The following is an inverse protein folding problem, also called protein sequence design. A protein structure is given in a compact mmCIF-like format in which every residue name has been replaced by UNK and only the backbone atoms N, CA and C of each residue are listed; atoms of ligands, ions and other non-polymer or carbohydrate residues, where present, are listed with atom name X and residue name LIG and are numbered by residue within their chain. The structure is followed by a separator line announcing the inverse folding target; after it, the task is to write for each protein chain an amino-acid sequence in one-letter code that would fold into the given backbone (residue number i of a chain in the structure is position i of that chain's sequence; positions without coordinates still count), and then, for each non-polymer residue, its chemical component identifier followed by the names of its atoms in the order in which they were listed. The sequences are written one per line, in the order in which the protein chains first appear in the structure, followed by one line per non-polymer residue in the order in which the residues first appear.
data_IF_030842763743
#
_entry.id   IF_030842763743
#
_cell.length_a   1.000
_cell.length_b   1.000
_cell.length_c   1.000
_cell.angle_alpha   90.00
_cell.angle_beta   90.00
_cell.angle_gamma   90.00
#
_symmetry.space_group_name_H-M   'P 1'
#
loop_
_entity.id
_entity.type
_entity.pdbx_description
1 polymer ?
#
# COMPACT_ATOMS: atom_id res chain seq x y z
N UNK A 1 -19.64 3.92 10.08
CA UNK A 1 -19.18 2.72 10.55
C UNK A 1 -19.29 1.36 10.13
N UNK A 2 -18.59 1.15 9.27
CA UNK A 2 -18.21 -0.20 8.72
C UNK A 2 -17.15 -1.32 9.23
N UNK A 3 -18.07 -1.63 9.88
CA UNK A 3 -17.22 -3.15 10.76
C UNK A 3 -17.19 -4.13 9.36
N UNK A 4 -16.22 -4.64 8.76
CA UNK A 4 -15.30 -5.27 7.79
C UNK A 4 -14.63 -6.50 8.94
N UNK A 5 -15.08 -7.27 9.05
CA UNK A 5 -14.30 -8.50 10.23
C UNK A 5 -13.75 -9.28 9.05
N UNK A 6 -12.74 -9.06 8.40
CA UNK A 6 -11.73 -9.99 7.70
C UNK A 6 -10.12 -10.40 8.16
N UNK A 7 -9.88 -11.77 8.34
CA UNK A 7 -8.90 -12.73 8.94
C UNK A 7 -7.25 -11.94 8.42
N UNK A 8 -7.62 -11.17 7.28
CA UNK A 8 -6.58 -10.36 6.79
C UNK A 8 -5.87 -9.24 7.28
N UNK A 9 -6.71 -8.79 7.45
CA UNK A 9 -7.22 -7.47 8.23
C UNK A 9 -6.54 -7.03 9.51
N UNK A 10 -6.59 -8.30 10.40
CA UNK A 10 -5.89 -8.48 11.52
C UNK A 10 -4.55 -8.31 11.47
N UNK A 11 -3.71 -9.39 10.17
CA UNK A 11 -2.33 -9.13 10.10
C UNK A 11 -1.56 -8.38 9.69
N UNK A 12 -2.44 -7.05 8.55
CA UNK A 12 -2.12 -5.70 8.46
C UNK A 12 -2.31 -4.75 10.04
N UNK A 13 -2.70 -5.05 11.22
CA UNK A 13 -3.29 -3.41 11.89
C UNK A 13 -1.81 -4.40 13.44
N UNK A 14 -2.05 -5.50 13.35
CA UNK A 14 -0.66 -6.55 14.38
C UNK A 14 0.63 -5.79 14.17
N UNK A 15 1.22 -5.38 12.60
CA UNK A 15 2.48 -5.19 12.29
C UNK A 15 2.41 -3.67 12.46
N UNK A 16 1.79 -2.73 12.59
CA UNK A 16 2.04 -1.18 12.54
C UNK A 16 1.49 -0.86 13.64
N UNK A 17 2.27 -0.97 14.74
CA UNK A 17 2.42 -0.40 16.26
C UNK A 17 3.48 0.54 16.60
N UNK A 18 2.91 1.67 16.14
CA UNK A 18 4.08 2.78 16.56
C UNK A 18 4.22 3.11 18.44
N UNK A 19 5.54 3.04 18.76
CA UNK A 19 5.97 3.04 19.80
C UNK A 19 5.14 4.05 21.27
N UNK A 20 4.39 2.63 22.23
CA UNK A 20 4.66 3.27 23.51
C UNK A 20 4.54 1.78 24.78
N UNK A 21 4.92 2.21 25.61
CA UNK A 21 5.83 1.43 26.30
C UNK A 21 4.40 0.96 27.68
N UNK A 22 4.32 -0.79 26.57
CA UNK A 22 3.96 -0.99 27.36
C UNK A 22 5.25 -2.23 28.16
N UNK A 23 5.26 -3.01 29.38
CA UNK A 23 5.68 -4.03 30.17
C UNK A 23 6.13 -5.32 29.64
N UNK A 24 6.87 -6.09 29.16
CA UNK A 24 6.98 -6.89 29.15
C UNK A 24 6.64 -8.29 30.28
N UNK A 25 5.87 -9.18 30.31
CA UNK A 25 6.31 -10.59 30.86
C UNK A 25 7.58 -11.13 30.13
N UNK A 26 9.06 -11.18 30.84
CA UNK A 26 9.82 -11.87 30.03
C UNK A 26 9.61 -13.22 29.81
N UNK A 27 9.36 -13.83 28.67
CA UNK A 27 9.57 -15.60 27.95
C UNK A 27 9.14 -15.79 26.82
N UNK A 28 10.02 -15.33 25.76
CA UNK A 28 9.26 -15.62 24.55
C UNK A 28 10.67 -15.20 23.17
N UNK A 29 11.71 -15.81 23.10
CA UNK A 29 12.53 -16.25 21.85
C UNK A 29 11.76 -15.04 20.72
N UNK A 30 13.19 -14.27 20.25
CA UNK A 30 13.41 -13.64 19.98
C UNK A 30 13.39 -13.81 17.66
N UNK A 31 12.85 -14.79 17.50
CA UNK A 31 12.56 -15.88 16.33
C UNK A 31 12.02 -15.88 15.54
N UNK A 32 10.18 -15.22 16.01
CA UNK A 32 8.73 -15.45 15.27
C UNK A 32 9.21 -14.27 14.36
N UNK A 33 10.02 -13.47 13.79
CA UNK A 33 9.59 -12.85 12.37
C UNK A 33 10.84 -13.16 11.27
N UNK A 34 10.94 -14.84 11.08
CA UNK A 34 11.73 -15.74 10.08
C UNK A 34 11.15 -17.03 9.48
N UNK A 35 9.87 -16.81 10.45
CA UNK A 35 9.34 -18.19 10.01
C UNK A 35 7.69 -17.98 9.11
N UNK A 36 7.69 -18.09 7.97
CA UNK A 36 5.99 -18.44 7.54
C UNK A 36 5.27 -17.65 6.36
N UNK A 37 6.42 -17.18 5.66
CA UNK A 37 5.60 -16.17 4.39
C UNK A 37 6.26 -17.04 3.53
N UNK A 38 5.58 -17.67 2.64
CA UNK A 38 6.06 -18.18 0.95
C UNK A 38 6.36 -16.95 0.13
N UNK A 39 6.89 -16.80 -0.08
CA UNK A 39 7.81 -15.26 -0.45
C UNK A 39 7.28 -15.03 -2.33
N UNK A 40 6.36 -15.14 -2.27
CA UNK A 40 5.34 -15.00 -3.66
C UNK A 40 4.60 -13.62 -3.48
N UNK A 41 5.42 -12.79 -4.68
CA UNK A 41 5.41 -11.13 -4.70
C UNK A 41 3.83 -10.83 -4.40
N UNK A 42 3.49 -9.73 -4.04
CA UNK A 42 2.50 -9.25 -4.08
C UNK A 42 2.13 -8.92 -4.89
N UNK A 43 1.15 -9.56 -5.60
CA UNK A 43 0.67 -9.16 -7.36
C UNK A 43 -0.29 -7.87 -7.70
N UNK A 44 -0.93 -7.75 -6.05
CA UNK A 44 -1.76 -6.29 -6.46
C UNK A 44 -2.64 -6.12 -4.71
N UNK A 45 -2.71 -5.10 -4.56
CA UNK A 45 -3.10 -5.05 -3.12
C UNK A 45 -4.95 -4.68 -3.74
N UNK A 46 -5.74 -5.34 -2.70
CA UNK A 46 -7.25 -5.14 -2.89
C UNK A 46 -7.70 -3.77 -2.20
N UNK A 47 -8.97 -3.71 -2.57
CA UNK A 47 -9.89 -2.17 -2.33
C UNK A 47 -9.52 -1.75 -1.05
N UNK A 48 -10.06 -3.51 0.06
CA UNK A 48 -10.18 -3.12 0.84
C UNK A 48 -8.34 -2.96 1.68
N UNK A 49 -7.55 -3.67 1.51
CA UNK A 49 -6.07 -3.74 1.60
C UNK A 49 -5.90 -2.08 1.01
N UNK A 50 -5.83 -1.24 -0.14
CA UNK A 50 -5.66 0.09 -0.14
C UNK A 50 -6.84 1.24 0.95
N UNK A 51 -7.94 0.66 1.70
CA UNK A 51 -8.92 1.18 2.32
C UNK A 51 -7.86 1.27 3.88
N UNK A 52 -7.16 0.32 4.53
CA UNK A 52 -6.48 -0.16 5.59
C UNK A 52 -5.07 0.33 5.55
N UNK A 53 -4.74 0.47 4.20
CA UNK A 53 -3.60 1.68 3.76
C UNK A 53 -3.70 3.07 4.25
N UNK A 54 -4.67 3.26 3.79
CA UNK A 54 -5.59 4.50 3.56
C UNK A 54 -5.80 4.77 5.22
N UNK A 55 -6.30 4.67 5.74
CA UNK A 55 -6.49 4.74 7.15
C UNK A 55 -4.77 4.53 8.19
N UNK A 56 -4.37 3.78 7.98
CA UNK A 56 -2.98 3.78 8.53
C UNK A 56 -2.35 5.46 7.98
N UNK A 57 -2.41 5.49 7.07
CA UNK A 57 -1.85 7.20 6.63
C UNK A 57 -3.14 8.26 7.03
N UNK A 58 -3.71 7.93 7.89
CA UNK A 58 -4.77 9.56 8.13
C UNK A 58 -5.47 9.90 7.28
N UNK A 59 -6.02 9.26 5.97
CA UNK A 59 -6.25 10.02 4.85
C UNK A 59 -7.88 9.52 5.36
N UNK A 60 -8.80 10.97 4.97
CA UNK A 60 -10.04 11.20 5.04
C UNK A 60 -10.36 11.31 3.99
N UNK A 61 -11.34 10.65 3.42
CA UNK A 61 -12.01 10.55 1.82
C UNK A 61 -13.36 12.03 2.37
N UNK A 62 -13.60 12.30 2.86
CA UNK A 62 -14.68 13.19 3.54
C UNK A 62 -13.86 14.69 3.15
N UNK A 63 -12.58 14.84 3.18
CA UNK A 63 -12.04 16.25 3.52
C UNK A 63 -11.10 15.95 2.61
N UNK A 64 -10.72 15.13 1.76
CA UNK A 64 -9.48 14.65 0.27
C UNK A 64 -10.14 15.12 -0.89
N UNK A 65 -9.54 15.60 -1.88
CA UNK A 65 -10.15 16.15 -3.53
C UNK A 65 -10.41 14.68 -4.10
N UNK A 66 -9.73 13.67 -4.09
CA UNK A 66 -9.62 12.37 -4.32
C UNK A 66 -10.49 11.43 -3.64
N UNK A 67 -11.14 10.33 -4.27
CA UNK A 67 -11.70 9.09 -3.20
C UNK A 67 -11.24 7.83 -3.05
N UNK A 68 -11.34 7.26 -2.73
CA UNK A 68 -10.56 5.84 -2.57
C UNK A 68 -10.32 5.35 -3.51
N UNK A 69 -10.93 5.51 -4.90
CA UNK A 69 -10.65 4.80 -6.06
C UNK A 69 -9.17 5.23 -7.04
N UNK A 70 -9.03 6.49 -6.77
CA UNK A 70 -7.73 6.87 -7.48
C UNK A 70 -6.45 6.09 -6.18
N UNK A 71 -6.81 6.48 -4.61
CA UNK A 71 -5.90 6.31 -4.19
C UNK A 71 -5.42 4.74 -4.06
N UNK A 72 -6.63 3.60 -4.46
CA UNK A 72 -6.36 2.18 -4.53
C UNK A 72 -6.05 1.92 -6.00
N UNK A 73 -6.03 2.98 -6.99
CA UNK A 73 -5.33 2.99 -8.49
C UNK A 73 -3.69 2.96 -8.01
N UNK A 74 -4.10 4.06 -7.59
CA UNK A 74 -2.70 4.69 -6.93
C UNK A 74 -1.56 3.65 -6.61
N UNK A 75 -1.82 2.93 -5.11
CA UNK A 75 -1.00 2.02 -4.39
C UNK A 75 -0.69 0.60 -5.50
N UNK A 76 -1.47 0.24 -6.50
CA UNK A 76 -1.52 -0.54 -7.51
C UNK A 76 -0.27 -0.06 -8.05
N UNK A 77 -0.21 0.64 -8.79
CA UNK A 77 0.08 1.69 -10.16
C UNK A 77 2.39 1.37 -9.20
N UNK A 78 2.07 2.24 -7.55
CA UNK A 78 3.38 2.29 -7.44
C UNK A 78 3.90 1.12 -6.20
N UNK A 79 2.94 0.26 -6.37
CA UNK A 79 3.42 -1.49 -6.17
C UNK A 79 4.74 -1.49 -7.68
N UNK A 80 4.15 -1.13 -8.67
CA UNK A 80 5.46 -1.37 -9.52
C UNK A 80 6.97 -1.22 -9.19
N UNK A 81 7.21 -0.05 -8.71
CA UNK A 81 7.87 0.45 -7.87
C UNK A 81 8.73 -0.63 -6.43
N UNK A 82 8.23 -1.56 -6.33
CA UNK A 82 8.79 -2.54 -5.20
C UNK A 82 9.51 -3.65 -5.87
N UNK A 83 9.29 -4.97 -5.71
CA UNK A 83 9.84 -6.00 -5.58
C UNK A 83 9.98 -6.39 -7.10
N UNK A 84 8.71 -5.50 -8.01
CA UNK A 84 9.10 -6.30 -9.51
C UNK A 84 10.41 -6.12 -10.27
N UNK A 85 11.34 -5.28 -10.61
CA UNK A 85 12.24 -4.88 -10.61
C UNK A 85 13.29 -4.70 -9.32
N UNK A 86 14.51 -5.39 -9.44
CA UNK A 86 15.41 -5.24 -8.67
C UNK A 86 16.55 -4.06 -8.01
N UNK A 87 16.22 -3.32 -9.63
CA UNK A 87 17.17 -2.11 -9.84
C UNK A 87 16.73 -1.38 -9.27
N UNK A 88 15.23 -1.14 -9.72
CA UNK A 88 14.58 0.45 -9.34
C UNK A 88 13.35 0.01 -8.32
N UNK A 89 13.93 -1.18 -7.03
CA UNK A 89 12.97 -1.64 -6.27
C UNK A 89 13.04 0.20 -4.79
N UNK A 90 11.87 0.42 -4.62
CA UNK A 90 11.97 1.76 -3.41
C UNK A 90 10.72 1.58 -2.51
N UNK A 91 10.49 0.04 -2.49
CA UNK A 91 9.36 0.44 -1.57
C UNK A 91 9.30 -1.04 -1.00
N UNK A 92 10.27 -1.95 -1.45
CA UNK A 92 10.25 -3.47 -0.71
C UNK A 92 9.30 -4.42 -0.66
N UNK A 93 7.76 -3.70 -1.46
CA UNK A 93 6.67 -3.88 -1.57
C UNK A 93 5.65 -3.46 -0.23
N UNK A 94 6.49 -2.97 0.54
CA UNK A 94 5.94 -2.42 1.89
C UNK A 94 4.94 -1.51 1.74
N UNK A 95 3.84 -2.08 2.19
CA UNK A 95 2.42 -1.19 1.50
C UNK A 95 2.16 0.10 2.09
N UNK A 96 2.95 0.65 3.36
CA UNK A 96 2.93 2.06 3.86
C UNK A 96 3.71 3.11 2.93
N UNK A 97 4.79 2.32 2.33
CA UNK A 97 5.56 3.50 1.62
C UNK A 97 5.35 3.60 0.26
N UNK A 98 4.73 2.30 -0.13
CA UNK A 98 3.96 2.32 -1.46
C UNK A 98 2.69 3.42 -1.63
N UNK A 99 1.63 3.18 -0.22
CA UNK A 99 0.79 4.64 -0.01
C UNK A 99 0.91 5.57 0.25
N UNK A 100 2.23 6.58 1.08
CA UNK A 100 2.61 7.20 0.59
C UNK A 100 3.36 7.91 -0.56
N UNK A 101 3.99 7.52 -1.52
CA UNK A 101 4.36 7.94 -2.84
C UNK A 101 2.94 7.96 -3.57
N UNK A 102 1.93 7.47 -3.59
CA UNK A 102 0.56 7.48 -3.93
C UNK A 102 -0.33 8.52 -3.33
N UNK A 103 -0.41 8.80 -1.75
CA UNK A 103 -0.62 9.66 -1.31
C UNK A 103 0.16 11.39 -1.87
N UNK A 104 1.09 11.46 -2.42
CA UNK A 104 2.02 12.18 -2.31
C UNK A 104 1.67 12.82 -3.90
N UNK A 105 1.35 11.92 -5.04
CA UNK A 105 1.05 12.11 -6.05
C UNK A 105 -0.35 13.29 -5.95
N UNK A 106 -1.69 12.04 -5.53
CA UNK A 106 -2.75 12.64 -5.30
C UNK A 106 -2.88 13.77 -4.35
N UNK A 107 -2.30 14.39 -3.73
CA UNK A 107 -2.08 15.85 -3.20
C UNK A 107 -1.71 17.02 -4.20
N UNK A 108 -1.26 16.42 -5.54
CA UNK A 108 -0.18 17.14 -6.53
C UNK A 108 -1.61 17.64 -7.41
N UNK A 109 -2.16 16.60 -7.69
CA UNK A 109 -3.47 16.81 -7.99
C UNK A 109 -4.56 15.23 -8.17
N UNK A 110 -5.91 15.82 -7.84
CA UNK A 110 -6.61 14.54 -7.44
C UNK A 110 -6.85 13.46 -8.23
N UNK A 111 -6.76 13.65 -9.78
CA UNK A 111 -7.32 12.42 -10.96
C UNK A 111 -5.85 11.98 -11.41
N UNK A 112 -4.47 12.26 -10.01
CA UNK A 112 -3.26 11.66 -10.93
C UNK A 112 -3.34 10.24 -11.64
N UNK A 113 -4.08 9.42 -10.99
CA UNK A 113 -3.22 7.96 -11.69
C UNK A 113 -4.78 7.55 -12.98
N UNK A 114 -5.50 8.43 -12.99
CA UNK A 114 -6.72 8.46 -13.94
C UNK A 114 -5.62 8.92 -15.32
N UNK A 115 -5.10 10.07 -14.90
CA UNK A 115 -4.19 10.35 -16.10
C UNK A 115 -3.17 9.50 -16.35
N UNK A 116 -2.42 9.25 -15.55
CA UNK A 116 -0.99 8.33 -15.54
C UNK A 116 -1.40 7.29 -16.97
N UNK A 117 -2.62 6.71 -15.94
CA UNK A 117 -2.94 5.30 -16.78
C UNK A 117 -3.14 5.97 -18.17
N UNK A 118 -3.74 7.03 -18.61
CA UNK A 118 -4.09 7.41 -20.03
C UNK A 118 -2.58 7.26 -20.67
N UNK A 119 -1.42 7.93 -20.20
CA UNK A 119 -0.42 7.90 -20.60
C UNK A 119 0.24 7.33 -21.44
N UNK A 120 0.18 6.20 -20.14
CA UNK A 120 1.23 5.18 -20.09
C UNK A 120 0.44 4.32 -21.14
N UNK A 121 -0.65 3.79 -21.32
CA UNK A 121 -1.49 3.07 -22.24
C UNK A 121 -1.18 3.89 -23.83
N UNK A 122 -1.07 5.07 -24.02
CA UNK A 122 -0.40 5.38 -25.06
C UNK A 122 0.81 5.26 -25.43
N UNK A 123 2.18 5.23 -24.07
CA UNK A 123 3.31 5.08 -24.27
C UNK A 123 3.03 3.56 -24.93
N UNK A 124 2.62 2.99 -24.41
CA UNK A 124 2.85 1.30 -24.11
C UNK A 124 2.26 0.86 -25.80
N UNK A 125 1.02 1.57 -26.40
CA UNK A 125 1.17 1.64 -27.60
C UNK A 125 1.80 2.03 -29.08
N UNK A 126 2.80 3.15 -28.59
CA UNK A 126 3.53 4.04 -29.11
C UNK A 126 5.04 3.06 -29.13
N UNK A 127 5.41 2.45 -28.61
CA UNK A 127 6.43 1.24 -28.36
C UNK A 127 6.36 0.28 -28.31
N UNK A 128 5.01 -0.29 -28.31
CA UNK A 128 5.12 -1.97 -29.23
C UNK A 128 5.01 -1.87 -30.64
N UNK A 129 5.12 -1.05 -31.18
CA UNK A 129 5.40 -0.94 -32.87
C UNK A 129 6.51 -1.20 -33.11
#
# INVERSE_FOLDING_TARGET
MYYYNSSHLNHFFNGYHYGTQYLYPATGSRNWYRHNYSATRLKAFSKEEAAAIALLLGIDFNQSKFDLDEFWMGVNTELEHGSISSQTNVTGDDPIMTGKIALAHLNEFPDYYKRLKVLEDEAKAYWQK
#
